data_IF_260044664973
#
_entry.id   IF_260044664973
#
_cell.length_a   1.000
_cell.length_b   1.000
_cell.length_c   1.000
_cell.angle_alpha   90.00
_cell.angle_beta   90.00
_cell.angle_gamma   90.00
#
_symmetry.space_group_name_H-M   'P 1'
#
loop_
_entity.id
_entity.type
_entity.pdbx_description
1 polymer ?
#
# COMPACT_ATOMS: atom_id res chain seq x y z
N UNK A 1 -1.60 -30.58 37.15
CA UNK A 1 -3.04 -30.48 36.34
C UNK A 1 -2.95 -29.18 35.59
N UNK A 2 -3.24 -29.15 34.11
CA UNK A 2 -3.44 -28.67 33.18
C UNK A 2 -4.54 -27.53 33.17
N UNK A 3 -4.91 -26.36 33.71
CA UNK A 3 -5.90 -25.73 33.56
C UNK A 3 -6.25 -25.66 31.73
N UNK A 4 -7.37 -26.37 31.34
CA UNK A 4 -8.31 -26.01 30.50
C UNK A 4 -8.81 -25.01 30.63
N UNK A 5 -8.65 -23.70 29.74
CA UNK A 5 -8.90 -22.62 29.29
C UNK A 5 -10.70 -22.67 29.26
N UNK A 6 -11.49 -22.50 30.27
CA UNK A 6 -13.23 -22.24 29.75
C UNK A 6 -13.67 -21.57 28.95
N UNK A 7 -12.63 -20.68 28.00
CA UNK A 7 -13.00 -19.32 26.99
C UNK A 7 -13.36 -19.92 25.52
N UNK A 8 -14.15 -21.24 25.28
CA UNK A 8 -15.14 -21.48 24.34
C UNK A 8 -16.10 -22.38 24.43
N UNK A 9 -16.65 -22.27 26.22
CA UNK A 9 -17.60 -22.76 26.51
C UNK A 9 -19.00 -22.14 26.11
N UNK A 10 -19.68 -22.25 25.25
CA UNK A 10 -20.88 -21.95 24.63
C UNK A 10 -21.01 -20.92 24.09
N UNK A 11 -19.61 -20.16 23.27
CA UNK A 11 -20.20 -19.22 22.24
C UNK A 11 -20.18 -20.00 20.86
N UNK A 12 -21.15 -19.38 20.14
CA UNK A 12 -21.56 -19.93 19.00
C UNK A 12 -20.75 -20.11 17.79
N UNK A 13 -19.95 -20.75 17.04
CA UNK A 13 -18.90 -20.95 15.97
C UNK A 13 -19.37 -19.68 14.98
N UNK A 14 -19.01 -18.53 14.98
CA UNK A 14 -19.35 -17.92 13.56
C UNK A 14 -18.44 -17.74 12.69
N UNK A 15 -19.03 -18.01 11.24
CA UNK A 15 -17.96 -18.04 10.17
C UNK A 15 -17.26 -17.03 9.93
N UNK A 16 -15.99 -17.44 9.74
CA UNK A 16 -14.65 -16.41 9.33
C UNK A 16 -14.98 -15.91 8.44
N UNK A 17 -14.00 -14.88 8.43
CA UNK A 17 -14.53 -13.51 7.17
C UNK A 17 -14.10 -14.09 6.40
N UNK A 18 -14.46 -13.92 4.77
CA UNK A 18 -13.89 -14.32 3.34
C UNK A 18 -13.60 -13.30 2.29
N UNK A 19 -13.57 -12.21 3.58
CA UNK A 19 -13.11 -11.18 1.96
C UNK A 19 -11.62 -10.98 1.62
N UNK A 20 -11.23 -11.19 0.77
CA UNK A 20 -9.98 -11.23 -0.11
C UNK A 20 -9.75 -10.22 -1.14
N UNK A 21 -10.63 -9.26 -1.03
CA UNK A 21 -10.58 -8.27 -1.96
C UNK A 21 -9.24 -7.11 -1.88
N UNK A 22 -8.64 -6.24 -2.76
CA UNK A 22 -8.24 -5.42 -2.42
C UNK A 22 -8.96 -4.12 -3.37
N UNK A 23 -9.54 -2.86 -1.95
CA UNK A 23 -10.23 -1.83 -2.51
C UNK A 23 -9.91 -0.73 -2.83
N UNK A 24 -8.66 -0.09 -2.12
CA UNK A 24 -7.83 1.18 -2.55
C UNK A 24 -6.70 0.29 -2.76
N UNK A 25 -5.75 1.62 -3.53
CA UNK A 25 -4.43 1.45 -4.00
C UNK A 25 -4.16 3.34 -3.42
N UNK A 26 -3.09 3.47 -3.06
CA UNK A 26 -2.86 4.55 -2.49
C UNK A 26 -1.09 4.63 -2.86
N UNK A 27 -0.52 5.70 -3.38
CA UNK A 27 0.90 5.75 -3.41
C UNK A 27 1.45 7.29 -2.76
N UNK A 28 2.73 7.04 -1.98
CA UNK A 28 3.39 8.04 -1.61
C UNK A 28 4.85 8.03 -2.10
N UNK A 29 5.35 9.66 -2.07
CA UNK A 29 6.83 9.31 -2.36
C UNK A 29 7.32 9.74 -1.03
N UNK A 30 8.63 8.84 -0.81
CA UNK A 30 9.45 9.31 0.67
C UNK A 30 10.59 10.26 0.16
N UNK A 31 11.13 10.85 1.12
CA UNK A 31 12.32 11.78 1.09
C UNK A 31 13.02 12.57 2.21
N UNK A 32 14.29 12.81 2.57
CA UNK A 32 14.78 13.59 3.74
C UNK A 32 14.57 15.07 3.34
N UNK A 33 13.97 15.28 3.94
CA UNK A 33 13.74 16.38 4.09
C UNK A 33 15.11 17.56 4.44
N UNK A 34 14.77 19.19 3.86
CA UNK A 34 16.36 19.86 4.51
C UNK A 34 16.14 20.49 5.64
N UNK A 35 14.68 20.06 6.38
CA UNK A 35 14.65 20.06 7.82
C UNK A 35 14.79 19.02 9.11
N UNK A 36 16.09 19.46 9.77
CA UNK A 36 16.42 18.98 10.68
C UNK A 36 16.07 18.78 11.75
N UNK A 37 16.59 17.61 12.42
CA UNK A 37 16.00 17.48 14.17
C UNK A 37 16.72 18.27 14.76
N UNK A 38 16.74 18.36 16.22
CA UNK A 38 17.51 18.94 16.95
C UNK A 38 18.88 18.80 16.89
N UNK A 39 19.27 17.11 16.87
CA UNK A 39 20.47 16.68 16.55
C UNK A 39 21.05 16.69 15.46
N UNK A 40 20.31 17.31 14.48
CA UNK A 40 21.31 17.65 13.19
C UNK A 40 20.55 16.55 11.98
N UNK A 41 19.79 15.24 12.60
CA UNK A 41 19.39 14.49 11.30
C UNK A 41 18.31 14.83 10.71
N UNK A 42 18.23 14.65 9.31
CA UNK A 42 17.01 15.02 8.35
C UNK A 42 16.13 14.51 8.49
N UNK A 43 14.91 14.90 8.65
CA UNK A 43 13.40 14.15 9.07
C UNK A 43 12.90 13.50 7.60
N UNK A 44 12.33 12.41 7.78
CA UNK A 44 11.97 11.69 6.52
C UNK A 44 10.35 12.06 6.36
N UNK A 45 9.93 12.94 5.17
CA UNK A 45 9.13 13.24 4.88
C UNK A 45 8.17 12.50 3.98
N UNK A 46 6.75 12.33 4.19
CA UNK A 46 6.15 11.51 3.01
C UNK A 46 4.92 12.79 2.21
N UNK A 47 5.55 12.62 0.81
CA UNK A 47 4.21 12.94 -0.01
C UNK A 47 3.34 12.45 -1.22
N UNK A 48 2.33 12.39 -0.26
CA UNK A 48 0.83 11.46 -1.14
C UNK A 48 0.69 11.65 -2.15
N UNK A 49 0.69 10.63 -3.42
CA UNK A 49 0.18 10.86 -4.53
C UNK A 49 -1.07 10.68 -4.43
N UNK A 50 -1.36 11.42 -5.51
CA UNK A 50 -3.19 11.10 -5.84
C UNK A 50 -3.10 10.15 -6.93
N UNK A 51 -4.11 8.77 -6.49
CA UNK A 51 -3.81 7.81 -7.34
C UNK A 51 -5.42 7.72 -7.46
N UNK A 52 -5.76 7.72 -9.00
CA UNK A 52 -7.37 6.89 -9.49
C UNK A 52 -7.22 5.47 -9.78
N UNK A 53 -7.96 4.35 -9.79
CA UNK A 53 -8.32 2.76 -9.68
C UNK A 53 -9.20 2.28 -10.14
N UNK A 54 -8.72 1.85 -11.61
CA UNK A 54 -9.57 1.20 -12.16
C UNK A 54 -9.56 -0.23 -11.57
N UNK A 55 -10.51 -1.06 -11.17
CA UNK A 55 -10.95 -2.16 -10.79
C UNK A 55 -11.48 -3.67 -11.37
N UNK A 56 -10.62 -3.95 -11.97
CA UNK A 56 -11.26 -5.40 -12.51
C UNK A 56 -11.42 -6.60 -11.43
N UNK A 57 -12.71 -6.81 -10.54
CA UNK A 57 -12.60 -7.92 -9.86
C UNK A 57 -13.21 -9.51 -9.89
N UNK A 58 -13.37 -9.62 -11.59
CA UNK A 58 -13.21 -10.40 -12.02
C UNK A 58 -12.02 -11.11 -12.42
N UNK A 59 -11.19 -10.15 -12.94
CA UNK A 59 -9.76 -10.98 -13.10
C UNK A 59 -8.76 -10.42 -12.23
N UNK A 60 -9.24 -9.88 -10.86
CA UNK A 60 -8.02 -9.55 -9.99
C UNK A 60 -6.91 -8.70 -10.18
N UNK A 61 -7.36 -7.82 -11.10
CA UNK A 61 -6.56 -6.72 -12.06
C UNK A 61 -6.68 -5.18 -11.36
N UNK A 62 -6.13 -4.74 -11.03
CA UNK A 62 -6.34 -2.96 -10.51
C UNK A 62 -5.54 -2.38 -11.55
N UNK A 63 -6.16 -1.46 -12.59
CA UNK A 63 -4.89 -0.35 -13.16
C UNK A 63 -5.15 0.99 -12.33
N UNK A 64 -3.87 1.17 -12.36
CA UNK A 64 -4.29 2.60 -11.76
C UNK A 64 -3.07 4.17 -12.51
N UNK A 65 -4.36 5.18 -12.60
CA UNK A 65 -3.19 6.14 -12.84
C UNK A 65 -2.57 7.06 -11.26
N UNK A 66 -1.44 7.22 -11.50
CA UNK A 66 -0.51 7.98 -10.00
C UNK A 66 -0.26 9.12 -11.00
N UNK A 67 -0.86 10.30 -9.98
CA UNK A 67 0.03 11.70 -10.57
C UNK A 67 0.61 12.33 -9.82
N UNK A 68 2.04 12.68 -9.95
CA UNK A 68 2.33 13.67 -8.70
C UNK A 68 1.55 15.21 -8.70
N UNK A 69 1.91 15.30 -7.50
CA UNK A 69 0.49 16.22 -6.82
C UNK A 69 2.26 18.06 -7.50
N UNK A 70 1.48 19.21 -7.35
CA UNK A 70 2.49 20.19 -8.01
C UNK A 70 3.03 20.41 -6.22
N UNK A 71 4.63 21.40 -6.83
CA UNK A 71 5.44 21.30 -6.04
C UNK A 71 4.98 22.71 -4.62
N UNK A 72 5.04 22.17 -3.29
CA UNK A 72 4.65 23.16 -2.41
C UNK A 72 3.46 23.40 -2.07
N UNK A 73 2.48 22.33 -2.75
CA UNK A 73 0.99 22.18 -2.10
C UNK A 73 1.03 20.93 -1.00
N UNK A 74 0.27 21.47 0.16
CA UNK A 74 -0.62 20.90 1.03
C UNK A 74 0.52 20.19 2.51
N UNK A 75 0.64 21.31 2.73
CA UNK A 75 1.51 21.21 4.39
C UNK A 75 2.79 21.21 4.33
N UNK A 76 3.40 21.16 3.44
CA UNK A 76 4.83 20.73 3.44
C UNK A 76 6.00 21.41 2.32
N UNK A 77 5.68 23.10 2.76
CA UNK A 77 6.80 23.55 2.36
C UNK A 77 8.11 22.86 1.69
N UNK A 78 8.69 21.72 1.96
CA UNK A 78 9.80 20.58 1.65
C UNK A 78 9.40 19.87 0.66
N UNK A 79 8.40 19.96 -0.24
CA UNK A 79 7.75 19.82 -1.33
C UNK A 79 8.32 20.09 -2.51
N UNK A 80 9.68 20.67 -2.61
CA UNK A 80 9.83 21.55 -3.67
C UNK A 80 9.70 21.05 -5.06
N UNK A 81 10.46 21.96 -6.33
CA UNK A 81 10.57 21.31 -7.42
C UNK A 81 11.28 20.62 -7.94
N UNK A 82 12.18 20.95 -7.10
CA UNK A 82 13.05 19.78 -7.32
C UNK A 82 13.47 18.43 -6.61
N UNK A 83 12.55 18.51 -5.70
CA UNK A 83 12.29 16.96 -5.25
C UNK A 83 10.89 16.51 -5.85
N UNK A 84 9.81 17.10 -6.42
CA UNK A 84 8.79 16.96 -7.61
C UNK A 84 9.70 15.76 -8.74
N UNK A 85 10.88 16.80 -9.30
CA UNK A 85 10.92 16.08 -10.13
C UNK A 85 12.24 14.80 -9.99
N UNK A 86 12.44 14.50 -8.77
CA UNK A 86 13.23 13.15 -7.82
C UNK A 86 12.36 11.94 -7.93
N UNK A 87 10.61 11.89 -7.55
CA UNK A 87 9.59 11.08 -7.88
C UNK A 87 9.91 10.89 -8.81
N UNK A 88 10.23 8.86 -9.12
CA UNK A 88 10.40 8.30 -10.20
C UNK A 88 8.77 7.13 -9.55
N UNK A 89 8.45 6.58 -10.62
CA UNK A 89 7.62 5.30 -10.78
C UNK A 89 7.89 4.12 -10.32
N UNK A 90 9.59 3.83 -10.42
CA UNK A 90 9.92 2.71 -10.07
C UNK A 90 10.65 2.95 -8.09
N UNK A 91 10.26 3.74 -7.96
CA UNK A 91 10.72 3.62 -6.10
C UNK A 91 9.36 4.49 -5.54
N UNK A 92 8.29 4.01 -5.91
CA UNK A 92 7.40 4.87 -4.92
C UNK A 92 6.55 3.42 -4.01
N UNK A 93 6.42 4.07 -2.98
CA UNK A 93 5.41 3.20 -1.54
C UNK A 93 4.14 3.27 -2.25
N UNK A 94 3.46 1.94 -1.92
CA UNK A 94 2.05 1.66 -2.12
C UNK A 94 1.62 1.15 -0.65
N UNK A 95 0.09 1.47 -0.73
CA UNK A 95 -0.89 1.12 0.15
C UNK A 95 -1.90 0.72 -0.37
N UNK A 96 -2.62 -0.95 0.68
CA UNK A 96 -3.59 -1.16 -0.20
C UNK A 96 -4.43 -1.63 1.08
N UNK A 97 -5.98 -1.20 0.81
CA UNK A 97 -6.96 -1.40 1.83
C UNK A 97 -7.43 -2.63 1.43
N UNK A 98 -7.31 -3.75 2.63
CA UNK A 98 -7.50 -4.91 2.89
C UNK A 98 -8.79 -5.40 3.97
N UNK A 99 -9.27 -6.17 3.93
CA UNK A 99 -10.40 -6.50 5.05
C UNK A 99 -9.05 -6.48 5.99
N UNK A 100 -9.75 -6.32 7.40
CA UNK A 100 -9.21 -6.03 8.74
C UNK A 100 -8.74 -7.40 8.84
N UNK A 101 -9.27 -8.48 8.55
CA UNK A 101 -9.64 -9.59 8.94
C UNK A 101 -8.42 -10.72 7.83
N UNK A 102 -7.67 -10.01 6.91
CA UNK A 102 -7.02 -10.51 6.06
C UNK A 102 -5.75 -10.73 5.61
N UNK A 103 -4.41 -11.03 5.33
CA UNK A 103 -3.37 -10.74 5.27
C UNK A 103 -2.94 -10.44 3.98
N UNK A 104 -2.08 -9.46 3.63
CA UNK A 104 -1.08 -9.49 2.25
C UNK A 104 0.09 -10.18 2.24
N UNK A 105 0.17 -10.68 1.21
CA UNK A 105 1.51 -11.32 1.08
C UNK A 105 2.27 -11.01 -0.63
N UNK A 106 3.64 -10.55 -0.57
CA UNK A 106 4.38 -10.58 -2.22
C UNK A 106 4.30 -11.81 -2.61
N UNK A 107 4.01 -11.50 -4.22
CA UNK A 107 4.62 -12.75 -5.06
C UNK A 107 5.24 -12.19 -6.09
N UNK A 108 5.94 -13.41 -6.89
CA UNK A 108 7.15 -12.85 -7.92
C UNK A 108 8.23 -12.07 -7.97
N UNK A 109 8.66 -11.95 -6.68
CA UNK A 109 9.71 -11.03 -5.96
C UNK A 109 8.86 -9.56 -6.26
N UNK A 110 7.58 -9.29 -6.24
CA UNK A 110 7.15 -7.65 -5.45
C UNK A 110 7.70 -7.08 -4.30
N UNK A 111 7.95 -6.28 -4.15
CA UNK A 111 8.29 -5.48 -3.27
C UNK A 111 6.84 -5.81 -1.99
N UNK A 112 7.80 -5.99 -0.69
CA UNK A 112 6.84 -6.19 0.55
C UNK A 112 6.01 -4.72 1.07
N UNK A 113 4.61 -5.25 1.56
CA UNK A 113 3.86 -3.58 1.60
C UNK A 113 5.10 -2.94 2.44
N UNK A 114 5.41 -1.44 2.63
CA UNK A 114 5.93 -0.88 3.54
C UNK A 114 7.87 -0.61 2.56
N UNK A 115 7.91 -0.94 1.55
CA UNK A 115 9.03 -1.01 0.92
C UNK A 115 8.86 -0.54 -0.37
N UNK A 116 9.98 0.42 -0.67
CA UNK A 116 9.79 0.66 -2.23
C UNK A 116 9.53 -0.01 -3.38
N UNK A 117 8.90 0.30 -4.37
CA UNK A 117 8.09 -0.51 -5.26
C UNK A 117 8.47 0.24 -6.83
N UNK A 118 8.53 -0.78 -7.48
CA UNK A 118 8.77 -0.84 -8.63
C UNK A 118 7.73 -0.52 -10.17
N UNK A 119 6.68 1.00 -9.68
CA UNK A 119 5.83 0.30 -10.32
C UNK A 119 5.79 0.75 -11.96
N UNK A 120 7.26 0.09 -12.43
CA UNK A 120 7.24 0.39 -14.17
C UNK A 120 6.78 -1.55 -14.14
N UNK A 121 6.45 -2.16 -13.83
CA UNK A 121 6.26 -3.72 -13.59
C UNK A 121 4.95 -4.05 -12.88
N UNK A 122 4.38 -4.64 -13.18
CA UNK A 122 3.08 -5.71 -12.30
C UNK A 122 3.42 -5.86 -11.27
N UNK A 123 2.76 -5.19 -10.08
CA UNK A 123 3.02 -5.25 -8.51
C UNK A 123 1.92 -6.65 -8.61
N UNK A 124 2.25 -7.89 -8.01
CA UNK A 124 1.68 -9.16 -7.65
C UNK A 124 1.40 -8.79 -6.01
N UNK A 125 0.28 -9.15 -5.45
CA UNK A 125 -0.12 -10.06 -4.04
C UNK A 125 -1.50 -11.09 -4.20
N UNK A 126 -0.80 -11.17 -3.00
CA UNK A 126 -2.32 -12.86 -2.26
C UNK A 126 -2.41 -12.27 -1.22
N UNK A 127 -3.91 -11.85 -1.39
CA UNK A 127 -4.58 -11.32 -0.25
C UNK A 127 -5.38 -12.83 0.44
N UNK A 128 -4.88 -13.19 1.33
CA UNK A 128 -5.37 -14.23 2.42
C UNK A 128 -6.66 -13.82 3.19
N UNK A 129 -7.74 -14.48 3.39
CA UNK A 129 -8.83 -14.02 4.15
C UNK A 129 -8.57 -15.11 5.59
N UNK A 130 -9.13 -14.24 6.65
CA UNK A 130 -9.51 -15.51 7.63
C UNK A 130 -10.27 -16.16 7.32
N UNK A 131 -11.06 -16.77 7.07
CA UNK A 131 -11.13 -18.18 6.90
C UNK A 131 -9.99 -19.13 5.44
N UNK A 132 -8.78 -18.57 5.27
CA UNK A 132 -8.00 -19.51 4.36
C UNK A 132 -7.97 -19.20 3.13
N UNK A 133 -9.74 -18.83 2.18
CA UNK A 133 -9.04 -18.50 0.74
C UNK A 133 -8.23 -17.05 0.59
N UNK A 134 -7.67 -17.58 -1.10
CA UNK A 134 -6.46 -16.58 -1.25
C UNK A 134 -7.07 -16.11 -2.74
N UNK A 135 -6.94 -15.15 -2.77
CA UNK A 135 -6.75 -14.18 -4.45
C UNK A 135 -5.47 -13.58 -4.51
N UNK A 136 -5.54 -13.86 -5.88
CA UNK A 136 -3.77 -13.20 -6.38
C UNK A 136 -4.82 -11.78 -6.78
N UNK A 137 -3.90 -10.60 -6.51
CA UNK A 137 -3.70 -9.35 -7.31
C UNK A 137 -3.09 -9.16 -8.06
N UNK A 138 -3.24 -8.75 -9.16
CA UNK A 138 -2.32 -7.36 -9.96
C UNK A 138 -2.56 -6.33 -10.20
N UNK A 139 -1.58 -5.44 -9.85
CA UNK A 139 -1.66 -3.96 -9.96
C UNK A 139 -0.47 -3.43 -10.96
N UNK A 140 -1.33 -2.50 -11.77
CA UNK A 140 -0.33 -1.74 -12.65
C UNK A 140 -1.00 -0.31 -13.14
N UNK A 141 0.47 -0.13 -12.99
CA UNK A 141 0.80 1.49 -12.94
C UNK A 141 0.77 1.88 -14.55
N UNK A 142 -0.35 2.04 -15.11
CA UNK A 142 -0.65 2.28 -16.66
C UNK A 142 -0.45 4.34 -17.01
N UNK A 143 -0.46 4.79 -16.15
CA UNK A 143 0.20 6.04 -16.16
C UNK A 143 0.56 6.62 -14.88
N UNK A 144 1.68 7.05 -15.20
CA UNK A 144 2.49 7.75 -14.45
C UNK A 144 2.74 9.72 -15.21
N UNK A 145 1.96 10.37 -14.28
CA UNK A 145 2.31 12.12 -14.27
C UNK A 145 2.81 12.70 -13.61
N UNK A 146 3.78 13.11 -13.66
CA UNK A 146 5.21 14.21 -13.00
C UNK A 146 5.19 15.25 -13.29
#
# INVERSE_FOLDING_TARGET
MLASSCLKKDLPDYPLFDGNSITVVNAEHRFKSRIKTMHGEPIVVMKGLTVSSQVDDANSVINVTVTVPAAETGGGADFTAEEKANVKQNALWFYYTISTAATLSPLDGTAKPGDPADGTKPLKYRVTAANGKTRDWVINVVTFKN
#
